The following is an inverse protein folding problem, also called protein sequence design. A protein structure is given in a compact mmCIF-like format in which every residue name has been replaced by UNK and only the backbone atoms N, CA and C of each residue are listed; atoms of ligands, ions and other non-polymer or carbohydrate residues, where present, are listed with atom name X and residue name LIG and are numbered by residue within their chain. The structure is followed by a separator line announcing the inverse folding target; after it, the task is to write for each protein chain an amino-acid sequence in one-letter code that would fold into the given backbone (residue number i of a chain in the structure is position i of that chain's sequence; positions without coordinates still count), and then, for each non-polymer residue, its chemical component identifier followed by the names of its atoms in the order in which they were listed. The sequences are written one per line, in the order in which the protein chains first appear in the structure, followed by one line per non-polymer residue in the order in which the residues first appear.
data_IF_701923624244
#
_entry.id   IF_701923624244
#
_cell.length_a   1.000
_cell.length_b   1.000
_cell.length_c   1.000
_cell.angle_alpha   90.00
_cell.angle_beta   90.00
_cell.angle_gamma   90.00
#
_symmetry.space_group_name_H-M   'P 1'
#
loop_
_entity.id
_entity.type
_entity.pdbx_description
1 polymer ?
#
# COMPACT_ATOMS: atom_id res chain seq x y z
N UNK A 1 16.37 8.32 -6.13
CA UNK A 1 14.88 8.92 -6.16
C UNK A 1 14.27 9.00 -4.79
N UNK A 2 13.61 10.47 -4.61
CA UNK A 2 12.78 10.07 -3.53
C UNK A 2 11.17 9.74 -3.62
N UNK A 3 10.79 8.96 -2.59
CA UNK A 3 9.29 8.88 -2.88
C UNK A 3 8.50 9.60 -1.67
N UNK A 4 7.43 10.31 -1.81
CA UNK A 4 6.52 10.26 -0.70
C UNK A 4 5.59 10.07 -0.59
N UNK A 5 4.52 9.77 0.22
CA UNK A 5 3.44 9.06 0.37
C UNK A 5 2.46 9.38 1.18
N UNK A 6 1.12 9.18 0.39
CA UNK A 6 -0.42 9.66 1.22
C UNK A 6 -0.95 8.53 1.32
N UNK A 7 -0.81 7.88 2.47
CA UNK A 7 -1.95 7.21 3.20
C UNK A 7 -3.24 7.18 4.45
N UNK A 8 -4.25 6.41 4.39
CA UNK A 8 -5.24 6.40 5.09
C UNK A 8 -4.85 6.34 6.45
N UNK A 9 -4.38 4.99 6.60
CA UNK A 9 -4.59 4.55 8.38
C UNK A 9 -3.24 4.82 9.29
N UNK A 10 -3.34 4.93 10.52
CA UNK A 10 -2.04 4.81 11.32
C UNK A 10 -1.28 3.76 11.30
N UNK A 11 -1.81 2.55 11.13
CA UNK A 11 -1.31 1.18 10.34
C UNK A 11 -0.41 1.25 8.97
N UNK A 12 -1.01 1.96 7.72
CA UNK A 12 -0.09 2.06 6.57
C UNK A 12 0.51 2.92 7.00
N UNK A 13 0.42 3.94 7.29
CA UNK A 13 1.68 4.90 7.90
C UNK A 13 3.09 4.66 7.96
N UNK A 14 3.15 3.36 8.92
CA UNK A 14 4.45 2.84 9.50
C UNK A 14 4.83 1.60 8.22
N UNK A 15 3.54 0.90 7.63
CA UNK A 15 3.58 -0.38 7.33
C UNK A 15 4.00 0.07 5.92
N UNK A 16 3.31 0.88 5.08
CA UNK A 16 3.84 1.06 3.60
C UNK A 16 4.88 1.63 3.54
N UNK A 17 5.50 2.50 4.03
CA UNK A 17 7.22 2.78 3.93
C UNK A 17 8.08 1.57 4.05
N UNK A 18 8.12 0.56 4.61
CA UNK A 18 8.35 -1.15 4.79
C UNK A 18 8.40 -1.57 3.79
N UNK A 19 6.80 -1.99 3.23
CA UNK A 19 6.74 -2.42 2.03
C UNK A 19 7.33 -1.86 1.09
N UNK A 20 7.22 -0.31 0.81
CA UNK A 20 7.36 0.38 -0.24
C UNK A 20 9.13 0.31 -0.67
N UNK A 21 9.95 -0.02 0.76
CA UNK A 21 11.36 -0.15 0.29
C UNK A 21 11.82 -1.73 -0.01
N UNK A 22 11.08 -2.31 0.48
CA UNK A 22 11.24 -3.95 -0.08
C UNK A 22 10.81 -4.10 -1.44
N UNK A 23 10.01 -3.36 -2.30
CA UNK A 23 9.59 -3.76 -3.32
C UNK A 23 10.26 -3.12 -3.97
N UNK A 24 11.13 -1.34 -3.83
CA UNK A 24 12.19 -0.72 -4.65
C UNK A 24 13.30 -1.97 -4.85
N UNK A 25 13.95 -2.02 -3.60
CA UNK A 25 15.36 -2.97 -3.90
C UNK A 25 14.13 -4.51 -4.75
N UNK A 26 13.71 -4.76 -4.71
CA UNK A 26 13.25 -6.02 -6.08
C UNK A 26 13.33 -5.35 -7.08
N UNK A 27 12.91 -4.39 -7.37
CA UNK A 27 12.40 -3.80 -8.81
C UNK A 27 13.50 -3.28 -9.32
N UNK A 28 14.24 -2.47 -8.68
CA UNK A 28 15.42 -1.74 -9.05
C UNK A 28 16.49 -1.75 -8.10
N UNK A 29 17.38 -3.02 -7.25
CA UNK A 29 18.11 -3.02 -6.13
C UNK A 29 19.59 -2.43 -6.53
N UNK A 30 19.96 -1.48 -7.84
CA UNK A 30 21.28 -0.61 -7.83
C UNK A 30 20.77 0.73 -7.54
N UNK A 31 19.36 1.26 -7.26
CA UNK A 31 19.68 2.80 -7.46
C UNK A 31 19.10 3.12 -5.82
N UNK A 32 19.58 4.00 -5.27
CA UNK A 32 19.49 4.63 -4.11
C UNK A 32 17.91 5.28 -3.96
N UNK A 33 16.81 4.95 -3.24
CA UNK A 33 15.86 5.64 -2.75
C UNK A 33 16.17 5.62 -1.33
N UNK A 34 14.79 7.02 -1.62
CA UNK A 34 14.56 7.99 -0.33
C UNK A 34 13.19 7.66 0.11
N UNK A 35 12.65 6.46 0.75
CA UNK A 35 11.30 6.71 1.14
C UNK A 35 10.96 7.53 2.14
N UNK A 36 10.28 8.65 1.82
CA UNK A 36 10.19 9.79 2.93
C UNK A 36 8.69 9.25 3.82
N UNK A 37 9.24 9.93 5.24
CA UNK A 37 7.65 10.09 6.02
C UNK A 37 6.01 9.96 5.36
N UNK A 38 5.22 9.17 5.50
CA UNK A 38 3.96 9.21 4.89
C UNK A 38 3.42 10.78 4.99
N UNK A 39 2.58 11.25 4.28
CA UNK A 39 1.35 11.96 5.10
C UNK A 39 -0.03 11.43 5.32
N UNK A 40 -0.32 10.67 6.38
CA UNK A 40 -1.57 10.39 6.69
C UNK A 40 -2.86 11.40 6.76
N UNK A 41 -4.08 11.12 5.84
CA UNK A 41 -5.04 11.07 6.11
C UNK A 41 -6.42 10.35 5.65
N UNK A 42 -7.12 10.44 6.65
CA UNK A 42 -8.35 9.83 7.33
C UNK A 42 -8.95 9.59 6.08
N UNK A 43 -9.90 8.57 5.20
CA UNK A 43 -10.18 8.62 4.55
C UNK A 43 -11.52 9.10 4.28
N UNK A 44 -12.24 9.50 5.40
CA UNK A 44 -13.24 10.87 5.54
C UNK A 44 -13.06 11.90 5.01
N UNK A 45 -11.37 12.77 5.08
CA UNK A 45 -11.23 13.91 4.61
C UNK A 45 -10.39 13.63 2.93
N UNK A 46 -9.76 12.49 3.11
CA UNK A 46 -9.11 12.15 1.54
C UNK A 46 -10.19 12.27 0.12
N UNK A 47 -11.37 11.42 0.47
CA UNK A 47 -12.70 11.52 -0.80
C UNK A 47 -13.12 13.16 -0.78
N UNK A 48 -13.07 14.19 0.57
CA UNK A 48 -13.29 15.55 0.34
C UNK A 48 -12.56 16.50 -0.93
N UNK A 49 -13.18 17.42 -1.90
CA UNK A 49 -12.63 18.37 -2.42
C UNK A 49 -11.52 18.85 -1.53
N UNK A 50 -9.90 19.29 -2.38
CA UNK A 50 -9.58 19.66 -1.95
C UNK A 50 -8.21 19.40 -0.39
N UNK A 51 -8.83 18.49 -0.24
CA UNK A 51 -8.00 17.75 1.17
C UNK A 51 -7.07 16.63 0.28
N UNK A 52 -7.08 16.13 -0.45
CA UNK A 52 -5.87 15.78 -1.54
C UNK A 52 -5.63 15.97 -1.94
N UNK A 53 -5.74 17.46 -2.46
CA UNK A 53 -4.92 18.26 -3.57
C UNK A 53 -3.74 19.00 -2.14
N UNK A 54 -4.26 19.30 -1.56
CA UNK A 54 -3.29 19.91 0.12
C UNK A 54 -2.12 18.85 0.30
N UNK A 55 -2.72 17.30 0.37
CA UNK A 55 -1.77 16.28 0.69
C UNK A 55 -0.84 16.31 -0.40
N UNK A 56 -1.45 16.39 -1.32
CA UNK A 56 -0.08 16.10 -2.36
C UNK A 56 0.70 17.54 -3.23
N UNK A 57 -0.39 18.95 -2.54
CA UNK A 57 0.99 19.78 -2.52
C UNK A 57 1.66 19.84 -1.23
N UNK A 58 1.76 19.34 -0.60
CA UNK A 58 2.64 19.18 0.79
C UNK A 58 3.73 18.08 0.33
N UNK A 59 3.26 16.55 -0.27
CA UNK A 59 4.01 16.09 -0.66
C UNK A 59 5.22 16.19 -1.53
N UNK A 60 4.78 17.22 -2.87
CA UNK A 60 5.09 17.92 -3.79
C UNK A 60 6.65 18.71 -2.80
N UNK A 61 6.23 19.74 -2.39
CA UNK A 61 7.26 20.05 -1.67
C UNK A 61 8.23 19.58 -0.52
N UNK A 62 7.92 18.34 -0.66
CA UNK A 62 8.98 17.37 -0.07
C UNK A 62 10.05 16.62 -0.83
N UNK A 63 9.39 16.82 -2.06
CA UNK A 63 9.91 16.01 -3.29
C UNK A 63 10.34 16.74 -4.91
N UNK A 64 11.51 16.80 -5.65
CA UNK A 64 11.77 17.05 -6.55
C UNK A 64 11.58 16.84 -8.16
N UNK A 65 11.98 17.24 -9.23
CA UNK A 65 11.68 16.55 -10.61
C UNK A 65 12.50 15.48 -10.46
N UNK A 66 11.27 14.47 -11.36
CA UNK A 66 11.86 13.03 -11.04
C UNK A 66 11.52 12.15 -10.22
N UNK A 67 11.20 13.10 -8.68
CA UNK A 67 10.32 12.23 -7.68
C UNK A 67 9.40 11.73 -7.92
N UNK A 68 8.69 10.77 -6.91
CA UNK A 68 6.95 10.43 -7.22
C UNK A 68 6.68 11.02 -6.09
N UNK A 69 5.50 10.91 -6.02
CA UNK A 69 4.27 10.87 -5.38
C UNK A 69 3.28 9.94 -5.57
N UNK A 70 3.28 8.57 -4.30
CA UNK A 70 2.36 7.78 -4.20
C UNK A 70 1.25 7.93 -2.86
N UNK A 71 0.47 7.43 -3.68
CA UNK A 71 -1.13 7.71 -2.67
C UNK A 71 -2.08 6.08 -2.56
N UNK A 72 -1.89 5.67 -1.28
CA UNK A 72 -2.14 4.57 -1.18
C UNK A 72 -3.48 4.65 -0.26
N UNK A 73 -4.51 4.05 -0.59
CA UNK A 73 -5.87 3.92 -0.19
C UNK A 73 -6.30 2.88 0.20
N UNK A 74 -7.58 2.29 0.95
CA UNK A 74 -8.25 1.16 1.01
C UNK A 74 -9.27 1.38 0.19
N UNK A 75 -9.74 0.38 -0.65
CA UNK A 75 -10.94 1.02 -1.59
C UNK A 75 -12.62 0.41 -1.08
N UNK A 76 -12.34 -0.21 0.60
CA UNK A 76 -13.51 -0.90 1.27
C UNK A 76 -14.19 -1.05 0.23
N UNK A 77 -15.82 -1.01 0.20
CA UNK A 77 -16.81 -0.94 -0.62
C UNK A 77 -16.28 -0.35 -2.68
N UNK A 78 -15.66 1.18 -2.31
CA UNK A 78 -15.27 1.25 -3.59
C UNK A 78 -14.91 0.64 -4.86
N UNK A 79 -15.09 0.54 -6.08
CA UNK A 79 -14.46 0.39 -7.21
C UNK A 79 -13.06 0.85 -7.76
N UNK A 80 -12.20 0.41 -7.13
CA UNK A 80 -10.38 0.70 -8.10
C UNK A 80 -10.67 1.08 -8.98
N UNK A 81 -11.01 0.84 -10.16
CA UNK A 81 -11.19 0.94 -11.49
C UNK A 81 -11.96 2.88 -11.90
N UNK A 82 -12.82 3.22 -10.82
CA UNK A 82 -13.23 4.24 -10.87
C UNK A 82 -13.03 5.35 -9.87
N UNK A 83 -12.36 5.12 -8.95
CA UNK A 83 -12.19 5.80 -8.12
C UNK A 83 -10.42 6.34 -8.28
N UNK A 84 -9.80 5.19 -8.65
CA UNK A 84 -8.18 5.67 -8.57
C UNK A 84 -7.79 6.80 -9.79
N UNK A 85 -8.57 6.53 -11.15
CA UNK A 85 -8.34 7.69 -12.01
C UNK A 85 -9.11 8.71 -11.74
N UNK A 86 -10.78 9.17 -10.66
CA UNK A 86 -11.08 10.06 -10.52
C UNK A 86 -9.88 11.01 -9.19
N UNK A 87 -9.07 10.00 -8.43
CA UNK A 87 -8.88 10.95 -7.33
C UNK A 87 -7.28 11.11 -8.05
N UNK A 88 -6.87 10.56 -9.30
CA UNK A 88 -5.35 11.21 -10.24
C UNK A 88 -5.71 12.38 -10.55
N UNK A 89 -6.99 12.43 -11.37
CA UNK A 89 -7.38 13.80 -12.05
C UNK A 89 -7.35 14.91 -11.32
N UNK A 90 -7.48 14.68 -9.96
CA UNK A 90 -7.70 16.04 -9.07
C UNK A 90 -5.88 16.30 -8.83
N UNK A 91 -5.24 15.44 -9.27
CA UNK A 91 -4.04 15.76 -9.22
C UNK A 91 -3.26 16.47 -10.51
N UNK A 92 -3.20 17.95 -10.47
CA UNK A 92 -3.02 18.43 -11.41
C UNK A 92 -1.34 19.20 -11.51
N UNK A 93 -0.63 18.80 -10.59
CA UNK A 93 0.50 19.04 -11.18
C UNK A 93 1.41 18.42 -11.72
N UNK A 94 1.48 19.22 -12.89
CA UNK A 94 2.84 18.59 -14.04
C UNK A 94 3.96 18.12 -13.75
N UNK A 95 4.49 18.88 -12.85
CA UNK A 95 6.17 18.63 -12.35
C UNK A 95 6.19 17.62 -11.88
N UNK A 96 5.14 16.75 -11.11
CA UNK A 96 5.36 15.35 -10.47
C UNK A 96 4.54 14.12 -11.32
N UNK A 97 5.12 12.79 -10.67
CA UNK A 97 5.02 11.64 -11.16
C UNK A 97 3.72 11.57 -10.03
N UNK A 98 2.88 11.11 -10.18
CA UNK A 98 1.57 10.60 -8.71
C UNK A 98 1.47 9.25 -9.55
N UNK A 99 1.30 7.97 -8.35
CA UNK A 99 0.82 7.47 -8.75
C UNK A 99 -0.29 7.04 -7.68
N UNK A 100 -1.60 6.59 -7.93
CA UNK A 100 -2.86 6.23 -7.03
C UNK A 100 -2.91 4.87 -7.05
N UNK A 101 -3.28 3.95 -5.95
CA UNK A 101 -2.95 3.17 -5.65
C UNK A 101 -3.94 2.76 -5.05
N UNK A 102 -5.25 1.54 -4.71
CA UNK A 102 -6.30 1.62 -4.06
C UNK A 102 -6.02 -0.05 -3.60
N UNK A 103 -5.91 -0.06 -2.67
CA UNK A 103 -5.87 -1.43 -2.40
C UNK A 103 -7.39 -2.22 -2.08
N UNK A 104 -7.42 -3.13 -2.90
CA UNK A 104 -9.06 -3.90 -3.44
C UNK A 104 -9.47 -4.42 -1.70
N UNK A 105 -10.35 -3.42 -1.27
CA UNK A 105 -11.20 -4.01 0.22
C UNK A 105 -10.18 -3.07 0.71
N UNK A 106 -9.12 -3.69 1.43
CA UNK A 106 -7.91 -3.48 2.32
C UNK A 106 -6.84 -3.78 1.89
N UNK A 107 -5.57 -3.07 2.71
CA UNK A 107 -4.38 -3.47 2.75
C UNK A 107 -4.02 -4.93 3.02
N UNK A 108 -5.13 -5.21 4.19
CA UNK A 108 -4.76 -6.76 4.92
C UNK A 108 -5.09 -7.65 3.69
N UNK A 109 -5.67 -7.55 2.57
CA UNK A 109 -5.83 -8.11 1.11
C UNK A 109 -4.64 -8.73 1.04
N UNK A 110 -3.63 -7.78 1.01
CA UNK A 110 -2.03 -8.49 0.78
C UNK A 110 -1.43 -9.53 1.31
N UNK A 111 -1.50 -9.35 2.78
CA UNK A 111 -1.51 -10.47 3.91
C UNK A 111 -1.90 -11.74 3.72
N UNK A 112 -3.74 -11.55 2.99
CA UNK A 112 -4.31 -13.04 2.90
C UNK A 112 -3.79 -13.80 1.46
N UNK A 113 -3.11 -12.30 0.71
CA UNK A 113 -2.16 -13.18 -0.64
C UNK A 113 -0.89 -13.95 -0.50
N UNK A 114 -0.37 -13.41 0.67
CA UNK A 114 0.43 -13.89 0.84
C UNK A 114 1.01 -14.79 2.31
N UNK A 115 -0.37 -15.00 2.77
CA UNK A 115 -0.36 -15.79 4.11
C UNK A 115 0.37 -16.96 4.59
N UNK A 116 0.83 -17.91 3.44
CA UNK A 116 1.70 -18.77 3.37
C UNK A 116 3.12 -18.35 4.12
N UNK A 117 3.68 -17.59 3.65
CA UNK A 117 4.28 -16.86 3.94
C UNK A 117 4.81 -16.23 5.41
N UNK A 118 3.43 -15.82 6.36
CA UNK A 118 3.33 -15.58 6.98
C UNK A 118 3.05 -16.23 8.57
N UNK A 119 2.70 -17.85 8.05
CA UNK A 119 2.93 -18.99 9.22
C UNK A 119 3.89 -18.56 10.23
N UNK A 120 2.80 -18.43 11.60
CA UNK A 120 4.04 -18.50 12.91
C UNK A 120 4.54 -16.88 12.97
N UNK A 121 4.52 -16.04 11.75
CA UNK A 121 4.08 -14.74 12.40
C UNK A 121 3.51 -13.78 12.93
N UNK A 122 3.67 -13.00 14.12
CA UNK A 122 2.83 -12.19 14.71
C UNK A 122 1.51 -12.59 15.22
N UNK A 123 1.58 -13.69 15.37
CA UNK A 123 0.41 -14.66 16.09
C UNK A 123 -0.18 -15.56 14.64
N UNK A 124 -0.06 -15.26 13.74
CA UNK A 124 -0.54 -16.02 12.39
C UNK A 124 -0.67 -17.36 12.80
N UNK A 125 -1.39 -18.40 12.63
CA UNK A 125 -1.23 -19.79 12.91
C UNK A 125 -0.17 -20.13 11.67
N UNK A 126 0.51 -21.74 11.81
CA UNK A 126 1.47 -21.64 11.49
C UNK A 126 0.58 -22.62 9.98
N UNK A 127 -0.49 -23.15 10.22
CA UNK A 127 -1.58 -23.97 9.34
C UNK A 127 -2.25 -22.99 8.36
N UNK A 128 -1.71 -21.91 8.59
CA UNK A 128 -2.69 -20.71 7.84
C UNK A 128 -2.70 -21.07 6.05
N UNK A 129 -3.34 -20.97 5.69
CA UNK A 129 -3.68 -21.24 3.90
C UNK A 129 -4.24 -19.98 3.16
N UNK A 130 -3.46 -19.32 2.70
CA UNK A 130 -4.08 -18.08 1.66
C UNK A 130 -5.49 -18.44 1.11
N UNK A 131 -6.47 -17.53 1.05
CA UNK A 131 -7.84 -17.90 0.50
C UNK A 131 -6.95 -17.92 -1.16
N UNK A 132 -8.34 -18.42 -1.75
CA UNK A 132 -7.87 -18.44 -3.89
C UNK A 132 -8.25 -17.15 -4.02
N UNK A 133 -9.09 -16.55 -3.73
CA UNK A 133 -9.16 -14.75 -4.12
C UNK A 133 -9.22 -13.98 -2.94
N UNK A 134 -7.98 -13.41 -2.53
CA UNK A 134 -7.69 -13.04 -1.03
C UNK A 134 -8.32 -11.52 -1.12
N UNK A 135 -8.63 -10.66 -2.52
CA UNK A 135 -9.38 -9.52 -2.40
C UNK A 135 -11.00 -9.62 -2.33
N UNK A 136 -11.24 -10.48 -2.73
CA UNK A 136 -12.81 -11.07 -2.44
C UNK A 136 -13.40 -10.69 -0.51
N UNK A 137 -12.69 -11.12 -0.51
CA UNK A 137 -12.48 -11.49 1.18
C UNK A 137 -13.07 -9.86 1.95
N UNK A 138 -14.16 -9.52 2.45
CA UNK A 138 -14.40 -8.78 2.61
C UNK A 138 -14.29 -7.61 3.87
N UNK A 139 -13.49 -8.75 4.95
CA UNK A 139 -13.12 -8.27 6.33
C UNK A 139 -11.67 -9.05 6.37
N UNK A 140 -10.68 -8.40 5.37
CA UNK A 140 -9.35 -9.17 5.63
C UNK A 140 -8.56 -9.25 6.88
N UNK A 141 -9.19 -7.90 7.46
CA UNK A 141 -9.03 -7.69 9.20
C UNK A 141 -9.15 -8.98 9.80
N UNK A 142 -10.20 -8.87 9.69
CA UNK A 142 -11.29 -9.96 10.53
C UNK A 142 -10.64 -11.72 10.52
N UNK A 143 -10.42 -11.67 9.07
CA UNK A 143 -9.79 -13.05 8.45
C UNK A 143 -8.52 -13.01 9.26
N UNK A 144 -7.41 -12.07 9.08
CA UNK A 144 -5.99 -12.59 10.03
C UNK A 144 -6.47 -12.31 11.35
N UNK A 145 -7.80 -12.35 12.05
CA UNK A 145 -7.80 -12.42 13.56
C UNK A 145 -8.29 -13.88 13.75
N UNK A 146 -9.44 -14.31 12.86
CA UNK A 146 -9.93 -15.80 13.00
C UNK A 146 -8.58 -17.03 13.20
N UNK A 147 -7.55 -16.47 11.65
CA UNK A 147 -6.60 -17.42 11.49
C UNK A 147 -5.21 -16.78 12.43
N UNK A 148 -4.93 -16.56 13.89
CA UNK A 148 -4.26 -15.92 14.68
C UNK A 148 -4.63 -16.91 15.59
N UNK A 149 -3.15 -17.09 16.45
CA UNK A 149 -3.65 -18.12 17.92
C UNK A 149 -4.42 -17.37 18.40
N UNK A 150 -4.87 -18.01 19.60
CA UNK A 150 -5.62 -17.50 20.80
C UNK A 150 -4.49 -16.15 21.65
N UNK A 151 -5.07 -14.90 22.04
CA UNK A 151 -4.03 -14.01 22.69
C UNK A 151 -3.26 -13.34 22.23
N UNK A 152 -3.04 -13.59 20.95
CA UNK A 152 -2.27 -12.84 19.46
C UNK A 152 -2.87 -12.25 18.45
N UNK A 153 -4.45 -11.69 18.76
CA UNK A 153 -4.76 -11.30 17.70
C UNK A 153 -4.32 -10.40 16.82
N UNK A 154 -4.34 -10.52 15.71
CA UNK A 154 -3.75 -9.22 14.30
C UNK A 154 -4.44 -7.93 14.82
N UNK A 155 -3.56 -7.28 15.13
CA UNK A 155 -3.84 -5.35 15.05
C UNK A 155 -2.73 -4.80 14.00
N UNK A 156 -3.51 -4.05 13.28
CA UNK A 156 -2.71 -3.52 12.37
C UNK A 156 -1.90 -2.10 13.08
N UNK A 157 -2.00 -1.42 13.85
CA UNK A 157 -0.99 -0.46 14.18
C UNK A 157 -0.13 -1.56 15.20
N UNK A 158 0.26 -3.05 15.63
CA UNK A 158 1.17 -3.15 16.17
C UNK A 158 1.37 -4.45 15.24
N UNK A 159 0.94 -4.98 13.71
CA UNK A 159 1.55 -5.96 13.22
C UNK A 159 1.76 -5.99 11.31
N UNK A 160 0.69 -4.43 11.05
CA UNK A 160 1.00 -4.48 9.79
C UNK A 160 2.18 -4.33 9.12
N UNK A 161 2.95 -3.21 9.69
CA UNK A 161 4.50 -3.04 9.83
C UNK A 161 5.56 -3.93 9.56
N UNK A 162 5.40 -4.94 10.78
CA UNK A 162 5.90 -6.01 11.01
C UNK A 162 5.56 -7.41 9.65
N UNK A 163 4.56 -7.45 9.89
CA UNK A 163 4.22 -8.37 8.37
C UNK A 163 4.55 -7.69 7.15
N UNK A 164 4.24 -6.33 7.05
CA UNK A 164 4.78 -5.62 5.88
C UNK A 164 6.87 -6.44 5.73
N UNK A 165 7.02 -6.09 6.43
CA UNK A 165 8.99 -6.71 6.43
C UNK A 165 9.08 -8.07 6.07
N UNK A 166 8.30 -8.93 6.33
CA UNK A 166 8.47 -10.11 6.14
C UNK A 166 7.60 -11.23 5.10
N UNK A 167 6.78 -10.12 4.82
CA UNK A 167 5.96 -10.79 3.42
C UNK A 167 6.34 -11.73 2.12
N UNK A 168 6.21 -12.40 1.44
CA UNK A 168 6.63 -13.15 0.27
C UNK A 168 5.91 -12.33 -0.87
N UNK A 169 6.84 -11.42 -1.96
CA UNK A 169 6.01 -10.76 -2.55
C UNK A 169 5.75 -10.82 -3.39
N UNK A 170 6.45 -12.12 -3.69
CA UNK A 170 5.72 -12.98 -5.58
C UNK A 170 4.76 -13.47 -4.87
N UNK A 171 4.23 -13.77 -3.72
CA UNK A 171 2.69 -14.49 -3.16
C UNK A 171 1.94 -13.60 -3.10
N UNK A 172 2.60 -12.48 -2.82
CA UNK A 172 1.68 -11.05 -2.96
C UNK A 172 0.80 -10.31 -4.18
N UNK A 173 1.64 -10.86 -5.28
CA UNK A 173 1.22 -10.51 -6.41
C UNK A 173 -0.18 -11.19 -6.87
N UNK A 174 -0.21 -12.44 -6.05
CA UNK A 174 -1.58 -13.21 -6.10
C UNK A 174 -2.63 -11.93 -5.38
N UNK A 175 -2.75 -10.77 -5.73
CA UNK A 175 -3.67 -10.11 -5.35
C UNK A 175 -3.27 -9.04 -6.35
N UNK A 176 -4.66 -8.72 -7.26
CA UNK A 176 -4.59 -7.67 -8.49
C UNK A 176 -3.80 -6.07 -8.19
N UNK A 177 -4.31 -6.10 -6.61
CA UNK A 177 -4.07 -4.25 -6.43
C UNK A 177 -2.75 -4.21 -5.74
N UNK A 178 -2.04 -5.08 -5.75
CA UNK A 178 -0.30 -5.35 -5.03
C UNK A 178 0.10 -5.67 -6.42
N UNK A 179 -0.25 -6.38 -7.04
CA UNK A 179 0.28 -6.46 -8.63
C UNK A 179 0.41 -5.12 -9.19
N UNK A 180 -0.62 -4.34 -9.05
CA UNK A 180 -0.58 -2.67 -9.90
C UNK A 180 0.34 -2.24 -9.24
N UNK A 181 0.32 -2.49 -7.66
CA UNK A 181 1.56 -1.14 -6.81
C UNK A 181 2.85 -1.48 -7.50
N UNK A 182 3.15 -2.70 -7.49
CA UNK A 182 4.52 -2.73 -8.15
C UNK A 182 4.61 -2.55 -9.22
N UNK A 183 3.53 -3.00 -10.55
CA UNK A 183 3.76 -1.71 -11.27
C UNK A 183 4.27 -0.63 -11.79
N UNK A 184 3.22 -0.12 -10.64
CA UNK A 184 3.41 1.39 -11.08
C UNK A 184 4.28 2.11 -10.31
N UNK A 185 5.20 1.19 -9.32
CA UNK A 185 6.36 1.92 -8.62
C UNK A 185 7.86 1.64 -9.33
N UNK A 186 7.28 0.42 -10.15
CA UNK A 186 8.51 0.04 -11.70
C UNK A 186 8.24 1.26 -12.34
N UNK A 187 7.08 1.48 -13.02
CA UNK A 187 7.25 2.18 -14.25
C UNK A 187 8.09 3.69 -13.48
N UNK A 188 7.53 4.26 -12.38
CA UNK A 188 8.33 5.28 -11.67
C UNK A 188 9.61 5.54 -11.76
N UNK A 189 10.36 4.07 -11.23
CA UNK A 189 11.92 4.30 -11.27
C UNK A 189 12.19 4.05 -12.75
N UNK A 190 12.00 3.38 -13.94
CA UNK A 190 12.57 3.49 -15.11
C UNK A 190 11.98 4.57 -15.78
N UNK A 191 11.16 5.80 -15.17
CA UNK A 191 11.00 6.92 -15.89
C UNK A 191 9.94 6.79 -17.23
N UNK A 192 9.23 5.73 -17.52
CA UNK A 192 8.04 5.60 -17.94
C UNK A 192 6.97 6.12 -17.75
N UNK A 193 6.53 7.52 -18.00
CA UNK A 193 5.30 8.08 -17.91
C UNK A 193 4.15 7.94 -18.51
N UNK A 194 3.74 6.14 -18.24
CA UNK A 194 2.34 5.71 -18.56
C UNK A 194 1.78 6.72 -17.90
#
# INVERSE_FOLDING_TARGET
MRIASIVEGKGDAEAFPVLLRRILHDVCPREHHDVLRPIRIPRSRLVRPGELERAADLASRMTGPGDAVVVLIDADDDRPQCLAPELLHRLTRRDRVYRVILANREFEAWFLAAAKSLQGRRGLRDDITAPSNPEDIRDAKGWLREHSVSGSSYRPTADQAALSGVLDLDLAMRAPSFAKLVRDIRSVTEGTAT
#
